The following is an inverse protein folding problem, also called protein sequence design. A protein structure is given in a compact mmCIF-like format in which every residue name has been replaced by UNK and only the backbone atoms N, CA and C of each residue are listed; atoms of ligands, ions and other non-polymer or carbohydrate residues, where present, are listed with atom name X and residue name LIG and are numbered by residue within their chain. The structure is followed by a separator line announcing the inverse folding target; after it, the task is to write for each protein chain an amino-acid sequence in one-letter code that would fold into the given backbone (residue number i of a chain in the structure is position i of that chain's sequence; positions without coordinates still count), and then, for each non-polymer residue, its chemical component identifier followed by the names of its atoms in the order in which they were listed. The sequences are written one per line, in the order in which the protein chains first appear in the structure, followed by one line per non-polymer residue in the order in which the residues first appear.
data_IF_957907008206
#
_entry.id   IF_957907008206
#
_cell.length_a   1.000
_cell.length_b   1.000
_cell.length_c   1.000
_cell.angle_alpha   90.00
_cell.angle_beta   90.00
_cell.angle_gamma   90.00
#
_symmetry.space_group_name_H-M   'P 1'
#
loop_
_entity.id
_entity.type
_entity.pdbx_description
1 polymer ?
#
# COMPACT_ATOMS: atom_id res chain seq x y z
N UNK A 1 4.32 -14.15 -15.11
CA UNK A 1 4.20 -12.55 -15.14
C UNK A 1 5.02 -12.42 -14.11
N UNK A 2 6.14 -11.43 -14.27
CA UNK A 2 6.39 -10.48 -13.11
C UNK A 2 5.40 -10.05 -12.10
N UNK A 3 5.20 -9.62 -11.18
CA UNK A 3 4.61 -9.12 -10.65
C UNK A 3 5.43 -7.40 -10.25
N UNK A 4 6.56 -7.63 -9.63
CA UNK A 4 7.37 -6.77 -8.60
C UNK A 4 8.60 -6.85 -9.44
N UNK A 5 9.84 -6.06 -9.79
CA UNK A 5 10.82 -6.49 -10.17
C UNK A 5 11.56 -5.00 -10.15
N UNK A 6 12.52 -5.84 -9.21
CA UNK A 6 13.74 -4.37 -8.77
C UNK A 6 14.88 -5.09 -9.03
N UNK A 7 15.78 -3.74 -9.80
CA UNK A 7 17.31 -4.01 -10.28
C UNK A 7 17.82 -3.08 -9.34
N UNK A 8 18.95 -3.77 -9.06
CA UNK A 8 20.08 -2.97 -8.96
C UNK A 8 19.74 -1.67 -7.52
N UNK A 9 18.61 -1.73 -7.12
CA UNK A 9 18.11 -0.32 -6.05
C UNK A 9 19.60 -0.44 -5.57
N UNK A 10 19.74 0.60 -5.37
CA UNK A 10 20.10 1.49 -4.17
C UNK A 10 19.15 2.72 -3.26
N UNK A 11 19.14 2.70 -1.81
CA UNK A 11 18.82 3.91 -1.32
C UNK A 11 20.22 4.35 -0.29
N UNK A 12 20.58 5.70 -0.57
CA UNK A 12 21.29 6.30 0.55
C UNK A 12 20.61 7.37 1.27
N UNK A 13 21.17 7.75 2.39
CA UNK A 13 20.99 9.18 3.19
C UNK A 13 21.91 9.73 3.80
N UNK A 14 22.77 10.55 3.19
CA UNK A 14 23.93 11.38 3.24
C UNK A 14 24.95 10.07 2.94
N UNK A 15 25.83 9.61 4.19
CA UNK A 15 26.88 8.21 3.68
C UNK A 15 25.89 7.43 4.42
N UNK A 16 24.96 6.81 4.73
CA UNK A 16 24.30 6.04 5.13
C UNK A 16 23.92 5.16 4.03
N UNK A 17 24.14 3.80 3.41
CA UNK A 17 23.42 3.04 2.58
C UNK A 17 22.56 2.31 2.65
N UNK A 18 21.45 2.57 3.33
CA UNK A 18 19.71 1.71 3.56
C UNK A 18 19.64 0.86 3.03
N UNK A 19 19.91 0.97 1.47
CA UNK A 19 19.71 -0.27 0.47
C UNK A 19 20.73 -0.27 -0.66
N UNK A 20 22.11 -1.76 -0.70
CA UNK A 20 22.47 -1.74 -1.04
C UNK A 20 22.23 -2.71 -2.64
N UNK A 21 22.47 -2.53 -3.32
CA UNK A 21 22.23 -3.10 -5.13
C UNK A 21 21.28 -4.28 -5.07
N UNK A 22 20.19 -3.83 -4.33
CA UNK A 22 18.84 -5.18 -3.98
C UNK A 22 18.07 -5.86 -5.50
N UNK A 23 18.56 -6.78 -5.59
CA UNK A 23 17.52 -7.98 -6.57
C UNK A 23 16.85 -8.31 -6.49
N UNK A 24 15.24 -7.98 -7.07
CA UNK A 24 14.38 -8.92 -6.44
C UNK A 24 13.47 -9.35 -7.68
N UNK A 25 12.70 -10.58 -7.39
CA UNK A 25 11.94 -10.86 -9.08
C UNK A 25 10.89 -11.53 -8.55
N UNK A 26 9.39 -10.88 -7.94
CA UNK A 26 8.12 -11.68 -7.35
C UNK A 26 6.93 -11.93 -8.37
N UNK A 27 6.69 -12.77 -8.44
CA UNK A 27 5.74 -13.22 -9.55
C UNK A 27 4.58 -12.80 -8.41
N UNK A 28 3.74 -12.59 -9.67
CA UNK A 28 2.16 -12.73 -9.03
C UNK A 28 1.44 -13.87 -8.45
N UNK A 29 0.31 -13.74 -7.78
CA UNK A 29 -0.78 -14.87 -7.17
C UNK A 29 0.22 -15.65 -5.88
N UNK A 30 1.60 -15.44 -5.57
CA UNK A 30 2.00 -15.37 -4.88
C UNK A 30 2.61 -15.22 -3.49
N UNK A 31 2.65 -15.40 -2.01
CA UNK A 31 2.53 -15.03 -1.10
C UNK A 31 4.27 -14.56 -0.48
N UNK A 32 4.73 -13.25 -0.23
CA UNK A 32 6.20 -13.54 -0.43
C UNK A 32 6.24 -12.65 1.48
N UNK A 33 7.59 -13.16 2.09
CA UNK A 33 7.71 -13.02 3.42
C UNK A 33 8.95 -12.45 3.40
N UNK A 34 9.22 -10.98 3.88
CA UNK A 34 10.63 -10.16 3.45
C UNK A 34 11.24 -9.80 4.56
N UNK A 35 11.97 -10.66 5.19
CA UNK A 35 12.18 -10.78 6.01
C UNK A 35 14.13 -10.32 6.68
N UNK A 36 14.39 -9.38 7.58
CA UNK A 36 16.04 -9.28 8.03
C UNK A 36 15.85 -8.76 9.54
N UNK A 37 16.86 -8.29 9.97
CA UNK A 37 16.93 -7.47 10.97
C UNK A 37 16.65 -5.97 11.34
N UNK A 38 16.41 -5.43 12.15
CA UNK A 38 16.08 -3.65 12.19
C UNK A 38 16.93 -3.28 11.62
N UNK A 39 17.10 -2.51 10.86
CA UNK A 39 18.32 -1.44 10.19
C UNK A 39 18.51 -1.88 8.52
N UNK A 40 18.31 -3.48 8.23
CA UNK A 40 18.17 -3.87 6.81
C UNK A 40 17.52 -3.28 5.87
N UNK A 41 17.11 -2.19 5.59
CA UNK A 41 16.33 -1.61 4.76
C UNK A 41 15.06 -2.22 4.39
N UNK A 42 14.40 -2.45 5.15
CA UNK A 42 12.88 -3.32 4.58
C UNK A 42 11.93 -2.32 4.56
N UNK A 43 11.75 -1.42 5.25
CA UNK A 43 10.73 -0.01 5.25
C UNK A 43 11.51 0.52 4.28
N UNK A 44 12.33 0.85 4.14
CA UNK A 44 13.10 1.85 3.09
C UNK A 44 12.48 1.29 1.65
N UNK A 45 13.00 -0.51 1.35
CA UNK A 45 12.53 -0.95 0.37
C UNK A 45 11.04 -0.31 -0.11
N UNK A 46 9.95 -1.12 1.06
CA UNK A 46 8.63 -1.31 0.52
C UNK A 46 8.20 0.69 0.77
N UNK A 47 8.66 1.56 1.10
CA UNK A 47 8.82 2.67 0.81
C UNK A 47 8.37 3.12 -0.67
N UNK A 48 10.10 2.67 -0.88
CA UNK A 48 10.32 2.76 -2.33
C UNK A 48 9.37 2.28 -3.57
N UNK A 49 9.38 0.60 -3.21
CA UNK A 49 8.05 0.10 -4.20
C UNK A 49 6.86 0.48 -3.87
N UNK A 50 6.46 1.16 -2.81
CA UNK A 50 5.01 1.98 -3.16
C UNK A 50 5.34 3.51 -3.85
N UNK A 51 6.16 3.52 -4.12
CA UNK A 51 6.61 5.31 -4.69
C UNK A 51 6.11 6.55 -3.62
N UNK A 52 6.54 5.75 -2.38
CA UNK A 52 6.42 7.16 -1.03
C UNK A 52 7.85 7.68 -1.44
N UNK A 53 8.55 6.91 -1.53
CA UNK A 53 10.01 7.83 -1.71
C UNK A 53 10.73 7.67 -2.92
N UNK A 54 11.43 8.29 -3.56
CA UNK A 54 12.43 7.80 -4.58
C UNK A 54 13.72 6.87 -4.18
N UNK A 55 14.20 5.91 -4.94
CA UNK A 55 15.57 5.73 -5.10
C UNK A 55 16.69 6.82 -5.50
N UNK A 56 17.88 5.90 -4.90
CA UNK A 56 19.10 6.94 -5.06
C UNK A 56 19.47 6.28 -6.66
N UNK A 57 19.55 4.60 -7.04
CA UNK A 57 19.81 4.10 -8.15
C UNK A 57 19.05 2.84 -8.18
N UNK A 58 19.01 2.45 -9.59
CA UNK A 58 18.16 1.15 -9.92
C UNK A 58 16.92 1.15 -10.50
N UNK A 59 15.66 0.35 -10.66
CA UNK A 59 14.77 0.21 -11.56
C UNK A 59 13.74 -0.60 -10.24
N UNK A 60 12.48 0.16 -9.99
CA UNK A 60 11.44 -0.91 -9.47
C UNK A 60 10.05 -0.81 -10.34
N UNK A 61 10.02 -1.85 -10.84
CA UNK A 61 8.75 -1.58 -12.22
C UNK A 61 7.76 -2.82 -11.47
N UNK A 62 6.26 -2.16 -11.74
CA UNK A 62 5.10 -3.02 -10.74
C UNK A 62 4.28 -3.33 -12.27
N UNK A 63 3.55 -4.75 -12.32
CA UNK A 63 3.50 -5.07 -13.76
C UNK A 63 4.04 -4.48 -15.20
N UNK A 64 5.06 -4.80 -14.73
CA UNK A 64 6.01 -3.85 -15.74
C UNK A 64 6.09 -1.83 -16.15
N UNK A 65 5.35 -1.67 -15.21
CA UNK A 65 5.42 0.16 -15.06
C UNK A 65 6.47 0.48 -14.18
N UNK A 66 6.94 1.12 -14.45
CA UNK A 66 8.24 1.70 -13.58
C UNK A 66 7.67 3.18 -12.44
N UNK A 67 8.39 2.62 -11.66
CA UNK A 67 7.78 3.73 -10.04
C UNK A 67 7.67 5.01 -10.97
N UNK A 68 8.96 4.78 -11.12
CA UNK A 68 9.65 6.39 -11.42
C UNK A 68 9.24 7.27 -12.41
N UNK A 69 9.70 6.64 -13.55
CA UNK A 69 8.88 6.83 -14.91
C UNK A 69 7.52 6.92 -15.22
N UNK A 70 6.56 6.02 -14.83
CA UNK A 70 5.29 5.84 -15.00
C UNK A 70 4.13 5.96 -13.61
N UNK A 71 4.52 6.58 -12.73
CA UNK A 71 4.24 6.31 -11.17
C UNK A 71 2.55 6.31 -11.07
N UNK A 72 2.12 7.28 -12.04
CA UNK A 72 0.14 6.59 -12.19
C UNK A 72 -0.02 5.10 -12.10
N UNK A 73 0.33 5.04 -13.36
CA UNK A 73 0.07 3.32 -13.56
C UNK A 73 0.88 2.44 -12.65
N UNK A 74 1.74 2.50 -12.55
CA UNK A 74 2.52 1.17 -11.30
C UNK A 74 1.34 1.48 -9.99
N UNK A 75 1.66 2.76 -9.30
CA UNK A 75 0.52 2.79 -8.10
C UNK A 75 -1.04 2.31 -8.60
N UNK A 76 -1.36 2.62 -9.62
CA UNK A 76 -2.62 1.50 -9.70
C UNK A 76 -2.80 -0.13 -9.24
N UNK A 77 -1.89 -0.54 -9.81
CA UNK A 77 -1.47 -1.45 -9.44
C UNK A 77 -0.80 -2.30 -8.21
N UNK A 78 -0.68 -0.74 -6.93
CA UNK A 78 -0.59 -1.36 -5.70
C UNK A 78 -1.33 -1.26 -4.80
N UNK A 79 -2.34 -2.33 -4.14
CA UNK A 79 -2.44 -1.47 -2.34
C UNK A 79 -1.41 -1.65 -1.69
N UNK A 80 -1.70 -1.06 -0.88
CA UNK A 80 -0.55 -0.67 0.69
C UNK A 80 -0.81 -0.85 2.09
N UNK A 81 -0.94 -0.92 2.96
CA UNK A 81 -1.19 -1.05 4.06
C UNK A 81 -0.16 -0.80 4.90
N UNK A 82 0.31 0.46 5.90
CA UNK A 82 1.36 0.81 6.63
C UNK A 82 0.90 0.18 7.95
N UNK A 83 2.06 -0.10 8.99
CA UNK A 83 1.87 -0.89 10.04
C UNK A 83 1.00 0.62 10.83
N UNK A 84 0.87 1.92 10.51
CA UNK A 84 -0.12 2.37 11.14
C UNK A 84 -0.91 3.09 9.83
N UNK A 85 -1.85 2.49 9.64
CA UNK A 85 -2.87 2.89 8.67
C UNK A 85 -3.06 4.60 9.07
N UNK A 86 -3.09 5.46 8.27
CA UNK A 86 -3.58 6.55 8.27
C UNK A 86 -4.96 6.89 7.74
N UNK A 87 -6.02 6.76 8.69
CA UNK A 87 -7.22 6.98 8.99
C UNK A 87 -7.27 7.83 9.26
N UNK A 88 -8.68 8.50 8.97
CA UNK A 88 -9.00 10.03 9.50
C UNK A 88 -10.06 9.51 10.49
N UNK A 89 -9.28 9.48 11.68
CA UNK A 89 -10.33 9.66 12.93
C UNK A 89 -11.54 9.88 13.36
N UNK A 90 -12.05 11.12 12.75
CA UNK A 90 -13.33 12.15 13.11
C UNK A 90 -14.58 11.38 12.17
N UNK A 91 -14.40 10.55 10.94
CA UNK A 91 -14.87 10.02 9.71
C UNK A 91 -15.42 8.91 10.49
N UNK A 92 -16.83 8.24 10.01
CA UNK A 92 -17.37 6.94 10.10
C UNK A 92 -16.24 5.98 9.39
N UNK A 93 -16.39 4.76 9.31
CA UNK A 93 -15.58 4.00 8.28
C UNK A 93 -16.28 4.22 7.12
N UNK A 94 -17.52 4.16 6.92
CA UNK A 94 -18.11 4.20 5.64
C UNK A 94 -18.14 5.82 4.85
N UNK A 95 -17.98 6.79 5.77
CA UNK A 95 -17.62 8.14 5.29
C UNK A 95 -16.39 7.67 4.76
N UNK A 96 -15.24 7.20 5.11
CA UNK A 96 -14.01 7.10 4.85
C UNK A 96 -13.57 6.39 3.86
N UNK A 97 -14.51 5.30 3.66
CA UNK A 97 -14.26 4.13 2.46
C UNK A 97 -15.49 5.37 1.32
N UNK A 98 -15.89 6.18 1.35
CA UNK A 98 -16.49 6.49 0.21
C UNK A 98 -15.40 7.72 0.05
N UNK A 99 -14.64 8.66 0.96
CA UNK A 99 -13.42 9.15 0.37
C UNK A 99 -12.67 8.73 0.00
N UNK A 100 -12.00 7.33 -0.08
CA UNK A 100 -11.10 6.61 -0.38
C UNK A 100 -11.11 6.18 -2.24
N UNK A 101 -12.66 6.25 -2.24
CA UNK A 101 -13.32 5.83 -3.27
C UNK A 101 -13.31 6.56 -4.11
N UNK A 102 -13.86 7.69 -3.90
CA UNK A 102 -13.29 9.14 -4.85
C UNK A 102 -11.83 9.31 -4.89
N UNK A 103 -11.23 9.41 -4.01
CA UNK A 103 -9.65 9.50 -4.53
C UNK A 103 -9.45 8.36 -5.57
N UNK A 104 -9.49 7.50 -5.47
CA UNK A 104 -9.90 6.44 -6.48
C UNK A 104 -9.95 6.72 -7.88
N UNK A 105 -11.19 7.31 -7.90
CA UNK A 105 -11.85 7.85 -8.95
C UNK A 105 -12.59 6.23 -9.65
N UNK A 106 -13.22 5.72 -8.49
CA UNK A 106 -14.33 4.97 -8.78
C UNK A 106 -15.38 5.26 -9.47
N UNK A 107 -16.28 4.78 -10.84
CA UNK A 107 -17.71 4.97 -10.75
C UNK A 107 -18.57 5.21 -10.07
N UNK A 108 -19.35 6.71 -9.75
CA UNK A 108 -20.20 6.57 -9.15
C UNK A 108 -21.28 5.34 -8.92
N UNK A 109 -21.53 4.78 -10.06
CA UNK A 109 -22.52 3.59 -10.21
C UNK A 109 -21.64 2.33 -9.63
N UNK A 110 -20.32 2.20 -9.42
CA UNK A 110 -19.53 1.21 -8.66
C UNK A 110 -18.99 1.08 -7.26
N UNK A 111 -19.50 2.58 -6.70
CA UNK A 111 -18.84 3.07 -5.57
C UNK A 111 -19.03 2.15 -4.43
N UNK A 112 -20.71 2.34 -3.99
CA UNK A 112 -21.50 1.64 -3.10
C UNK A 112 -21.49 -0.02 -2.97
N UNK A 113 -21.15 -0.38 -4.30
CA UNK A 113 -21.29 -2.00 -4.51
C UNK A 113 -19.97 -2.07 -4.07
N UNK A 114 -18.83 -1.95 -4.26
CA UNK A 114 -17.21 -2.21 -3.93
C UNK A 114 -17.01 -1.81 -2.62
N UNK A 115 -17.33 -0.81 -1.86
CA UNK A 115 -17.75 -0.63 -0.67
C UNK A 115 -18.34 -1.72 0.39
N UNK A 116 -19.51 -1.79 -0.20
CA UNK A 116 -20.24 -3.22 0.57
C UNK A 116 -19.63 -4.34 0.66
N UNK A 117 -18.85 -4.55 -0.75
CA UNK A 117 -17.50 -6.09 -0.78
C UNK A 117 -16.89 -5.84 0.08
N UNK A 118 -16.00 -4.85 0.37
CA UNK A 118 -14.85 -4.87 1.60
C UNK A 118 -15.03 -4.92 2.56
N UNK A 119 -16.21 -4.09 3.21
CA UNK A 119 -16.95 -4.03 4.52
C UNK A 119 -17.25 -5.72 4.91
N UNK A 120 -17.89 -6.33 4.18
CA UNK A 120 -18.26 -7.77 4.27
C UNK A 120 -16.66 -8.68 4.26
N UNK A 121 -16.05 -8.92 3.19
CA UNK A 121 -14.68 -8.87 3.39
C UNK A 121 -13.80 -8.90 4.26
N UNK A 122 -13.47 -7.60 4.41
CA UNK A 122 -12.88 -7.39 5.96
C UNK A 122 -13.70 -7.37 7.42
N UNK A 123 -14.68 -7.83 7.14
CA UNK A 123 -15.75 -8.27 8.33
C UNK A 123 -15.86 -7.16 9.00
N UNK A 124 -16.27 -5.88 8.62
CA UNK A 124 -16.12 -4.23 9.07
C UNK A 124 -17.60 -4.17 8.85
N UNK A 125 -18.36 -4.59 8.24
CA UNK A 125 -20.08 -4.16 8.19
C UNK A 125 -20.60 -3.55 9.85
N UNK A 126 -20.45 -4.98 10.68
CA UNK A 126 -21.03 -3.77 11.68
C UNK A 126 -20.34 -2.55 12.40
N UNK A 127 -19.34 -2.15 12.02
CA UNK A 127 -18.63 -1.01 12.76
C UNK A 127 -19.14 0.13 11.52
N UNK A 128 -19.70 0.11 10.20
CA UNK A 128 -19.64 0.67 8.95
C UNK A 128 -20.16 2.31 9.76
N UNK A 129 -20.70 2.41 10.23
CA UNK A 129 -21.76 3.86 11.21
C UNK A 129 -20.63 4.52 12.00
N UNK A 130 -19.80 3.46 12.61
CA UNK A 130 -18.99 3.78 14.09
C UNK A 130 -18.03 5.04 13.79
N UNK A 131 -17.38 5.74 14.49
CA UNK A 131 -16.13 6.72 13.83
C UNK A 131 -15.10 5.92 14.44
N UNK A 132 -14.01 6.53 13.50
CA UNK A 132 -13.02 5.50 13.00
C UNK A 132 -12.03 5.65 14.75
N UNK A 133 -12.11 7.32 15.44
CA UNK A 133 -11.52 7.00 16.76
C UNK A 133 -11.86 5.77 18.17
N UNK A 134 -13.14 5.31 17.76
CA UNK A 134 -13.73 4.52 18.53
C UNK A 134 -13.94 2.99 18.52
N UNK A 135 -12.49 3.09 17.26
CA UNK A 135 -12.77 1.41 17.04
C UNK A 135 -11.13 1.05 17.70
N UNK A 136 -10.89 -0.66 17.98
CA UNK A 136 -10.23 -1.19 18.25
C UNK A 136 -9.03 -1.16 17.54
N UNK A 137 -7.62 -1.34 17.97
CA UNK A 137 -6.53 -1.49 16.78
C UNK A 137 -6.53 -2.50 16.18
N UNK A 138 -7.23 -4.02 16.44
CA UNK A 138 -7.56 -4.88 15.31
C UNK A 138 -8.64 -4.14 14.07
N UNK A 139 -9.81 -3.47 14.89
CA UNK A 139 -10.94 -2.75 13.73
C UNK A 139 -10.48 -1.57 12.65
N UNK A 140 -9.57 -0.90 13.18
CA UNK A 140 -8.66 -0.03 12.17
C UNK A 140 -7.32 -0.60 11.49
N UNK A 141 -6.98 -1.81 11.39
CA UNK A 141 -6.13 -2.39 10.46
C UNK A 141 -7.29 -3.01 9.71
N UNK A 142 -8.09 -3.35 9.46
CA UNK A 142 -9.53 -4.00 8.78
C UNK A 142 -9.92 -2.87 8.02
N UNK A 143 -10.23 -1.55 8.74
CA UNK A 143 -10.76 -0.79 7.92
C UNK A 143 -9.46 0.07 6.87
N UNK A 144 -7.97 -0.58 7.44
CA UNK A 144 -6.97 0.34 6.56
C UNK A 144 -6.64 -1.28 5.78
N UNK A 145 -6.93 -2.36 5.71
CA UNK A 145 -7.17 -3.36 4.33
C UNK A 145 -8.15 -3.10 3.88
N UNK A 146 -9.42 -2.28 3.90
CA UNK A 146 -10.35 -2.49 3.29
C UNK A 146 -10.61 -1.10 2.20
N UNK A 147 -9.47 -0.27 2.58
CA UNK A 147 -9.10 0.98 1.88
C UNK A 147 -8.33 0.76 0.53
#
# INVERSE_FOLDING_TARGET
MSGIQIENLVKTYGDNIAVNGLNLNLEKGKVYGFLGPNGAGKSTTMNIITGYIGATSGTVKIDGYDIFKEPEKAKKCVGYLPEIPPLYQDMTVKEYLVFVAELKKIPAKEKMKNIKEVLEMTKTTQVENRLIKNLSKGYKQRVGIAQ
#
